data_IF_257280165665
#
_entry.id   IF_257280165665
#
_cell.length_a   1.000
_cell.length_b   1.000
_cell.length_c   1.000
_cell.angle_alpha   90.00
_cell.angle_beta   90.00
_cell.angle_gamma   90.00
#
_symmetry.space_group_name_H-M   'P 1'
#
loop_
_entity.id
_entity.type
_entity.pdbx_description
1 polymer ?
#
# COMPACT_ATOMS: atom_id res chain seq x y z
N UNK A 1 -1.75 7.13 1.93
CA UNK A 1 -1.32 7.44 0.86
C UNK A 1 -1.24 5.76 -0.16
N UNK A 2 -1.72 5.53 -1.32
CA UNK A 2 -2.62 4.45 -1.59
C UNK A 2 -1.64 4.00 -2.91
N UNK A 3 -0.86 2.71 -3.07
CA UNK A 3 -0.97 2.33 -4.58
C UNK A 3 -1.92 2.29 -5.03
N UNK A 4 -2.21 2.59 -6.47
CA UNK A 4 -3.26 2.69 -7.49
C UNK A 4 -3.41 1.56 -8.11
N UNK A 5 -4.22 0.30 -8.47
CA UNK A 5 -4.28 0.19 -9.77
C UNK A 5 -5.89 -0.19 -10.32
N UNK A 6 -6.31 0.26 -11.70
CA UNK A 6 -7.67 -0.01 -12.03
C UNK A 6 -8.52 -1.30 -12.00
N UNK A 7 -7.89 -2.62 -11.89
CA UNK A 7 -8.37 -3.97 -11.56
C UNK A 7 -9.23 -4.57 -10.59
N UNK A 8 -9.45 -3.62 -9.72
CA UNK A 8 -10.33 -4.16 -8.33
C UNK A 8 -11.74 -3.97 -8.53
N UNK A 9 -11.79 -5.64 -8.75
CA UNK A 9 -13.74 -5.90 -8.78
C UNK A 9 -14.72 -6.07 -7.21
N UNK A 10 -13.64 -5.27 -6.46
CA UNK A 10 -14.27 -5.52 -4.78
C UNK A 10 -14.95 -4.11 -4.97
N UNK A 11 -16.22 -4.59 -4.04
CA UNK A 11 -17.08 -3.31 -4.12
C UNK A 11 -17.35 -3.17 -2.79
N UNK A 12 -17.05 -2.37 -1.64
CA UNK A 12 -17.35 -0.78 -2.19
C UNK A 12 -15.79 -0.57 -3.24
N UNK A 13 -16.05 -0.08 -3.94
CA UNK A 13 -14.73 0.95 -4.76
C UNK A 13 -13.57 0.75 -3.82
N UNK A 14 -12.63 -0.59 -3.95
CA UNK A 14 -11.37 -0.10 -3.48
C UNK A 14 -10.72 1.11 -3.43
N UNK A 15 -10.42 1.80 -2.20
CA UNK A 15 -10.14 2.45 -1.53
C UNK A 15 -10.22 4.69 -1.58
N UNK A 16 -11.74 4.01 -1.95
CA UNK A 16 -12.47 5.11 -2.48
C UNK A 16 -12.61 5.68 -3.34
N UNK A 17 -12.07 5.97 -4.51
CA UNK A 17 -11.56 6.18 -5.92
C UNK A 17 -13.06 5.82 -6.96
N UNK A 18 -13.14 6.47 -7.83
CA UNK A 18 -13.64 6.32 -8.93
C UNK A 18 -12.94 6.72 -9.86
N UNK A 19 -13.05 6.21 -11.40
CA UNK A 19 -12.66 6.48 -12.70
C UNK A 19 -13.71 6.55 -13.87
N UNK A 20 -13.50 7.30 -14.51
CA UNK A 20 -14.40 8.07 -15.73
C UNK A 20 -13.34 7.95 -17.02
N UNK A 21 -14.12 7.51 -18.17
CA UNK A 21 -13.11 7.51 -19.24
C UNK A 21 -12.38 5.99 -19.52
N UNK A 22 -11.67 6.55 -20.42
CA UNK A 22 -10.92 5.15 -20.74
C UNK A 22 -9.13 4.91 -19.44
N UNK A 23 -9.40 3.80 -19.10
CA UNK A 23 -8.10 3.64 -18.20
C UNK A 23 -7.47 2.39 -18.66
N UNK A 24 -6.46 2.27 -17.82
CA UNK A 24 -5.40 1.12 -18.41
C UNK A 24 -4.23 0.72 -17.37
N UNK A 25 -4.04 -0.24 -16.90
CA UNK A 25 -2.75 -0.32 -16.19
C UNK A 25 -1.60 -0.70 -16.22
N UNK A 26 -0.43 0.28 -15.78
CA UNK A 26 0.60 0.18 -16.03
C UNK A 26 1.37 -0.71 -15.17
N UNK A 27 2.72 -1.08 -15.32
CA UNK A 27 3.18 -2.18 -14.69
C UNK A 27 4.26 -1.51 -13.49
N UNK A 28 4.26 -0.02 -13.43
CA UNK A 28 5.04 0.29 -12.31
C UNK A 28 4.75 0.73 -10.82
N UNK A 29 5.45 1.21 -9.92
CA UNK A 29 5.18 1.48 -8.79
C UNK A 29 5.46 0.80 -7.84
N UNK A 30 4.42 0.85 -6.33
CA UNK A 30 5.03 0.19 -5.46
C UNK A 30 4.21 -1.01 -4.98
N UNK A 31 3.83 -1.24 -6.40
CA UNK A 31 2.57 -2.92 -6.68
C UNK A 31 2.86 -3.20 -7.95
N UNK A 32 4.24 -2.84 -8.84
CA UNK A 32 3.98 -3.17 -10.26
C UNK A 32 2.60 -3.33 -10.70
N UNK A 33 2.09 -2.63 -10.30
CA UNK A 33 0.96 -2.25 -10.96
C UNK A 33 0.10 -0.73 -10.83
N UNK A 34 -0.15 -0.04 -11.65
CA UNK A 34 -0.31 1.36 -11.59
C UNK A 34 -2.15 2.09 -12.83
N UNK A 35 -2.65 3.10 -12.51
CA UNK A 35 -3.33 3.26 -13.23
C UNK A 35 -2.94 4.36 -13.86
N UNK A 36 -2.89 4.43 -15.38
CA UNK A 36 -3.02 5.00 -16.32
C UNK A 36 -4.14 5.68 -16.92
N UNK A 37 -4.29 6.81 -16.75
CA UNK A 37 -5.55 7.75 -17.39
C UNK A 37 -5.19 7.61 -18.81
N UNK A 38 -6.08 8.07 -19.87
CA UNK A 38 -6.02 7.79 -21.02
C UNK A 38 -6.69 9.79 -21.20
N UNK A 39 -5.94 10.56 -22.57
CA UNK A 39 -6.77 11.74 -22.18
C UNK A 39 -7.80 11.97 -21.91
N UNK A 40 -8.21 13.10 -21.65
CA UNK A 40 -9.32 13.67 -20.86
C UNK A 40 -10.19 12.14 -19.71
N UNK A 41 -9.58 11.05 -19.57
CA UNK A 41 -9.85 10.12 -18.63
C UNK A 41 -9.39 10.87 -17.35
N UNK A 42 -9.87 10.16 -15.99
CA UNK A 42 -10.33 11.30 -14.79
C UNK A 42 -10.34 9.85 -13.65
N UNK A 43 -9.86 10.72 -12.69
CA UNK A 43 -10.25 9.87 -11.39
C UNK A 43 -10.59 10.49 -9.91
N UNK A 44 -11.72 9.90 -9.30
CA UNK A 44 -11.98 11.27 -8.71
C UNK A 44 -12.35 10.12 -7.12
N UNK A 45 -12.54 11.00 -5.90
CA UNK A 45 -12.85 11.14 -4.54
C UNK A 45 -13.26 12.46 -4.46
N UNK A 46 -14.54 11.90 -2.75
CA UNK A 46 -14.76 12.76 -1.90
C UNK A 46 -13.86 12.88 -0.32
N UNK A 47 -13.94 13.50 -0.27
CA UNK A 47 -13.49 14.02 1.18
C UNK A 47 -12.70 15.65 1.41
N UNK A 48 -12.60 15.91 3.01
CA UNK A 48 -12.14 17.45 2.75
C UNK A 48 -10.42 16.93 3.83
N UNK A 49 -9.46 17.46 2.48
CA UNK A 49 -8.11 17.11 2.45
C UNK A 49 -7.58 18.61 1.83
N UNK A 50 -6.59 18.79 2.79
CA UNK A 50 -5.68 20.21 2.89
C UNK A 50 -4.65 20.33 2.05
N UNK A 51 -4.20 18.97 1.16
CA UNK A 51 -3.50 19.03 0.75
C UNK A 51 -3.88 17.24 -0.81
N UNK A 52 -4.02 17.42 -1.19
CA UNK A 52 -4.21 16.24 -2.69
C UNK A 52 -2.98 16.22 -3.58
N UNK A 53 -2.29 15.34 -3.94
CA UNK A 53 -1.13 15.14 -4.37
C UNK A 53 -1.13 13.58 -4.96
N UNK A 54 -0.20 13.69 -6.32
CA UNK A 54 0.38 11.90 -6.73
C UNK A 54 2.06 11.53 -6.76
N UNK A 55 2.03 10.50 -6.74
CA UNK A 55 3.31 9.92 -7.32
C UNK A 55 3.19 9.44 -8.79
N UNK A 56 3.85 10.14 -9.64
CA UNK A 56 3.50 9.98 -11.29
C UNK A 56 4.87 9.29 -11.82
N UNK A 57 4.66 8.40 -12.89
CA UNK A 57 5.86 8.32 -14.22
C UNK A 57 6.09 9.64 -15.45
N UNK A 58 7.39 10.59 -15.26
CA UNK A 58 7.36 10.87 -16.14
C UNK A 58 7.87 10.02 -17.41
N UNK A 59 7.41 10.56 -18.49
CA UNK A 59 7.44 9.67 -19.77
C UNK A 59 7.48 10.58 -21.04
N UNK A 60 8.13 10.58 -22.17
CA UNK A 60 8.06 10.84 -23.16
C UNK A 60 6.67 10.72 -23.72
N UNK A 61 5.86 11.85 -24.57
CA UNK A 61 4.54 11.18 -25.55
C UNK A 61 3.55 11.05 -23.77
N UNK A 62 3.40 11.45 -22.85
CA UNK A 62 2.61 12.00 -21.57
C UNK A 62 2.40 13.20 -21.64
N UNK A 63 0.85 13.12 -21.05
CA UNK A 63 0.23 14.41 -21.08
C UNK A 63 0.01 15.29 -19.51
N UNK A 64 -0.44 16.29 -18.62
CA UNK A 64 -0.45 16.99 -17.90
C UNK A 64 -1.91 16.26 -16.59
N UNK A 65 -1.64 16.57 -15.49
CA UNK A 65 -3.01 16.07 -14.44
C UNK A 65 -3.24 17.51 -14.18
N UNK A 66 -4.94 17.76 -14.69
CA UNK A 66 -5.49 18.61 -14.24
C UNK A 66 -6.14 18.30 -12.92
N UNK A 67 -6.07 19.16 -11.79
CA UNK A 67 -6.60 18.68 -10.11
C UNK A 67 -7.81 20.01 -10.30
N UNK A 68 -8.96 19.68 -10.25
CA UNK A 68 -10.15 20.11 -9.23
C UNK A 68 -10.80 20.18 -8.47
N UNK A 69 -11.56 20.81 -7.73
CA UNK A 69 -12.33 20.48 -6.84
C UNK A 69 -14.06 21.35 -6.85
N UNK A 70 -15.49 20.22 -6.76
CA UNK A 70 -16.20 20.52 -6.82
C UNK A 70 -16.77 20.80 -8.71
N UNK A 71 -16.42 20.08 -9.42
CA UNK A 71 -16.54 20.41 -10.81
C UNK A 71 -16.06 22.14 -11.65
N UNK A 72 -15.10 22.57 -10.47
CA UNK A 72 -14.32 24.35 -10.47
C UNK A 72 -12.99 23.75 -11.63
N UNK A 73 -12.63 25.09 -11.69
CA UNK A 73 -11.23 25.16 -12.64
C UNK A 73 -10.92 24.51 -11.59
N UNK A 74 -9.26 24.33 -12.51
CA UNK A 74 -8.03 23.43 -11.90
C UNK A 74 -7.34 24.51 -10.86
N UNK A 75 -7.00 23.92 -10.05
CA UNK A 75 -6.34 24.49 -8.73
C UNK A 75 -4.65 24.21 -8.60
N UNK A 76 -4.49 22.94 -9.46
CA UNK A 76 -3.15 22.79 -10.03
C UNK A 76 -3.18 21.84 -11.23
N UNK A 77 -2.00 22.04 -11.74
CA UNK A 77 -1.45 21.03 -12.87
C UNK A 77 -0.38 20.29 -13.16
N UNK A 78 -0.20 19.26 -13.13
CA UNK A 78 1.23 18.24 -12.91
C UNK A 78 2.10 18.48 -14.54
N UNK A 79 2.93 18.44 -14.68
CA UNK A 79 3.20 18.53 -16.57
C UNK A 79 4.10 17.06 -16.78
N UNK A 80 3.28 15.41 -16.88
CA UNK A 80 3.91 14.74 -16.97
C UNK A 80 4.85 13.87 -18.28
N UNK A 81 4.85 15.31 -18.89
CA UNK A 81 5.99 15.02 -20.46
C UNK A 81 7.12 15.20 -19.81
N UNK A 82 8.24 13.92 -20.36
CA UNK A 82 9.70 14.76 -20.11
C UNK A 82 10.59 13.28 -20.40
N UNK A 83 11.95 13.27 -20.06
CA UNK A 83 12.42 12.19 -19.79
C UNK A 83 11.76 11.16 -19.04
N UNK A 84 12.23 9.18 -18.93
CA UNK A 84 11.71 8.88 -17.67
C UNK A 84 12.10 8.88 -16.48
N UNK A 85 11.23 9.18 -15.51
CA UNK A 85 11.69 9.19 -14.12
C UNK A 85 10.38 9.04 -13.06
N UNK A 86 10.43 8.00 -12.66
CA UNK A 86 9.41 7.36 -12.04
C UNK A 86 9.21 7.81 -10.43
N UNK A 87 8.34 7.45 -9.96
CA UNK A 87 7.59 8.05 -8.74
C UNK A 87 7.66 9.55 -8.41
N UNK A 88 7.86 10.23 -9.82
CA UNK A 88 7.90 11.82 -9.35
C UNK A 88 6.85 12.21 -8.57
N UNK A 89 7.13 13.24 -7.54
CA UNK A 89 5.92 13.28 -6.51
C UNK A 89 5.62 15.23 -6.93
N UNK A 90 4.24 15.21 -7.04
CA UNK A 90 3.79 16.50 -7.83
C UNK A 90 3.30 17.34 -6.73
N UNK A 91 3.55 17.21 -5.24
CA UNK A 91 3.60 18.02 -4.06
C UNK A 91 4.80 19.21 -3.32
N UNK A 92 4.54 19.53 -2.75
CA UNK A 92 3.19 19.84 -1.66
C UNK A 92 2.55 20.63 -2.60
N UNK A 93 1.14 20.38 -2.41
CA UNK A 93 0.50 21.20 -2.94
C UNK A 93 -0.87 21.66 -2.05
N UNK A 94 -0.82 22.47 -1.34
CA UNK A 94 -2.22 23.28 -0.82
C UNK A 94 -3.66 22.79 -1.34
N UNK A 95 -5.04 22.24 -0.92
CA UNK A 95 -5.91 22.67 -2.17
C UNK A 95 -6.84 24.15 -1.73
N UNK A 96 -6.22 24.36 -0.73
CA UNK A 96 -7.28 25.15 0.43
C UNK A 96 -8.62 25.16 0.30
N UNK A 97 -9.10 23.77 0.63
CA UNK A 97 -10.21 23.42 1.02
C UNK A 97 -10.54 23.02 2.16
N UNK A 98 -11.35 23.54 3.20
CA UNK A 98 -11.77 23.16 4.10
C UNK A 98 -12.72 21.82 4.52
N UNK A 99 -13.96 22.32 3.78
CA UNK A 99 -14.98 21.35 3.48
C UNK A 99 -14.82 19.85 2.60
N UNK A 100 -15.60 18.61 3.14
CA UNK A 100 -15.71 18.01 2.19
C UNK A 100 -16.29 18.07 0.94
N UNK A 101 -15.30 17.76 -0.40
CA UNK A 101 -16.63 18.00 -1.41
C UNK A 101 -15.18 16.95 -2.27
N UNK A 102 -16.02 16.73 -3.90
CA UNK A 102 -15.43 16.09 -4.42
C UNK A 102 -13.84 16.36 -5.36
N UNK A 103 -12.98 15.99 -5.49
CA UNK A 103 -11.87 16.08 -6.31
C UNK A 103 -11.98 15.12 -7.15
N UNK A 104 -11.26 15.80 -8.35
CA UNK A 104 -11.13 14.80 -9.78
C UNK A 104 -9.67 15.46 -9.70
N UNK A 105 -8.88 14.69 -10.56
CA UNK A 105 -8.07 14.72 -11.60
C UNK A 105 -8.11 13.76 -12.88
N UNK A 106 -7.68 14.96 -14.34
CA UNK A 106 -7.90 14.71 -14.91
C UNK A 106 -6.55 14.32 -15.76
N UNK A 107 -6.45 13.59 -17.01
CA UNK A 107 -4.83 13.69 -17.79
C UNK A 107 -5.78 14.57 -18.81
N UNK A 108 -5.06 15.53 -19.38
CA UNK A 108 -5.23 16.63 -20.67
C UNK A 108 -3.57 16.66 -21.43
N UNK A 109 -3.89 16.54 -22.54
CA UNK A 109 -2.93 16.33 -23.42
C UNK A 109 -2.19 15.17 -23.93
N UNK A 110 -3.12 14.25 -23.78
CA UNK A 110 -1.79 13.35 -23.32
C UNK A 110 -2.33 11.70 -22.31
N UNK A 111 -2.00 10.82 -22.12
CA UNK A 111 -2.17 9.57 -21.03
C UNK A 111 -1.16 10.03 -20.15
N UNK A 112 -1.72 10.04 -18.58
CA UNK A 112 -0.87 9.92 -17.34
C UNK A 112 -0.65 8.50 -16.78
N UNK A 113 0.19 8.12 -16.56
CA UNK A 113 0.41 7.25 -15.52
C UNK A 113 0.93 7.37 -13.97
N UNK A 114 -0.34 7.39 -12.99
CA UNK A 114 0.15 7.73 -11.18
C UNK A 114 0.38 6.21 -10.67
N UNK A 115 1.32 6.40 -10.12
CA UNK A 115 1.86 4.76 -9.39
C UNK A 115 1.34 5.50 -7.39
N UNK A 116 1.17 6.12 -7.10
CA UNK A 116 0.07 6.55 -5.73
C UNK A 116 -0.25 7.92 -5.83
N UNK A 117 -1.33 8.15 -4.47
CA UNK A 117 -2.57 8.95 -4.56
C UNK A 117 -1.95 9.12 -3.22
N UNK A 118 -1.82 10.61 -2.51
CA UNK A 118 -1.05 10.94 -1.26
C UNK A 118 -3.13 12.36 -1.48
N UNK A 119 -3.61 11.86 0.04
CA UNK A 119 -4.46 13.34 0.57
C UNK A 119 -4.44 12.59 1.73
N UNK A 120 -3.61 14.07 2.61
CA UNK A 120 -3.89 14.26 3.96
C UNK A 120 -5.19 15.16 4.04
N UNK A 121 -5.40 14.52 5.07
CA UNK A 121 -7.08 15.32 5.47
C UNK A 121 -6.57 16.58 6.59
N UNK A 122 -7.39 17.20 6.70
CA UNK A 122 -7.20 18.58 7.66
C UNK A 122 -6.36 18.38 8.79
N UNK A 123 -5.21 19.40 9.09
CA UNK A 123 -4.63 19.04 10.47
C UNK A 123 -5.21 20.18 11.59
N UNK A 124 -5.66 19.79 12.19
CA UNK A 124 -5.93 20.94 13.73
C UNK A 124 -4.83 21.89 13.92
N UNK A 125 -4.77 23.30 14.35
CA UNK A 125 -3.23 23.77 14.59
C UNK A 125 -3.25 23.41 15.80
N UNK A 126 -1.97 23.38 15.98
CA UNK A 126 -1.53 23.01 17.75
C UNK A 126 -1.53 21.31 17.66
N UNK A 127 -2.01 20.42 17.36
CA UNK A 127 -2.05 19.27 17.05
C UNK A 127 -0.50 18.73 16.68
N UNK A 128 -0.55 16.95 16.75
CA UNK A 128 0.92 16.19 17.08
C UNK A 128 1.35 16.18 15.13
N UNK A 129 2.79 15.90 15.21
CA UNK A 129 2.85 15.71 14.20
C UNK A 129 2.59 14.36 13.02
N UNK A 130 2.18 14.14 11.83
CA UNK A 130 2.19 13.25 10.93
C UNK A 130 2.24 12.38 10.97
N UNK A 131 1.80 11.31 11.40
CA UNK A 131 2.12 10.07 10.82
C UNK A 131 1.75 9.87 8.91
N UNK A 132 2.95 9.30 8.26
CA UNK A 132 2.05 9.34 7.38
C UNK A 132 2.35 8.03 6.55
N UNK A 133 1.18 7.58 6.45
CA UNK A 133 1.30 6.49 6.03
C UNK A 133 1.49 5.86 4.50
N UNK A 134 1.86 4.58 4.28
CA UNK A 134 2.02 4.28 2.64
C UNK A 134 0.96 2.98 2.99
N UNK A 135 0.12 2.48 2.23
CA UNK A 135 -0.26 1.08 2.00
C UNK A 135 0.40 0.83 0.45
N UNK A 136 0.80 -0.40 0.52
CA UNK A 136 1.29 -1.14 -1.02
C UNK A 136 0.64 -2.62 -0.60
N UNK A 137 -0.20 -2.79 -0.77
CA UNK A 137 -1.21 -3.95 -0.68
C UNK A 137 -1.88 -4.65 -1.94
N UNK A 138 -2.21 -6.37 -1.86
CA UNK A 138 -2.73 -6.73 -3.35
C UNK A 138 -2.95 -7.95 -2.77
N UNK A 139 -4.16 -8.55 -3.20
CA UNK A 139 -4.75 -9.87 -2.80
C UNK A 139 -4.03 -10.65 -3.80
N UNK A 140 -3.54 -11.74 -3.31
CA UNK A 140 -2.74 -13.09 -3.79
C UNK A 140 -0.57 -12.84 -3.66
N UNK A 141 -0.46 -11.40 -3.10
CA UNK A 141 0.97 -11.26 -3.07
C UNK A 141 1.94 -12.28 -2.53
N UNK A 142 2.80 -12.61 -2.08
CA UNK A 142 4.00 -13.35 -1.55
C UNK A 142 5.06 -12.16 -1.07
N UNK A 143 5.74 -12.85 -0.61
CA UNK A 143 7.29 -11.99 -0.39
C UNK A 143 8.18 -11.99 -1.91
N UNK A 144 8.19 -12.69 -2.78
CA UNK A 144 8.75 -12.07 -3.80
C UNK A 144 7.87 -11.51 -4.39
N UNK A 145 6.78 -11.37 -4.51
CA UNK A 145 5.64 -9.84 -5.31
C UNK A 145 6.55 -8.66 -4.80
N UNK A 146 7.13 -8.38 -3.87
CA UNK A 146 7.91 -7.67 -3.49
C UNK A 146 9.18 -7.43 -3.80
N UNK A 147 9.61 -7.62 -5.16
CA UNK A 147 11.10 -6.95 -5.68
C UNK A 147 11.50 -5.79 -5.20
N UNK A 148 13.19 -5.95 -5.93
CA UNK A 148 14.07 -4.83 -6.15
C UNK A 148 13.30 -3.75 -6.38
N UNK A 149 12.44 -3.78 -7.53
CA UNK A 149 12.27 -2.19 -8.25
C UNK A 149 10.92 -1.60 -7.28
N UNK A 150 9.84 -2.80 -6.99
CA UNK A 150 8.86 -2.50 -6.15
C UNK A 150 9.29 -1.92 -4.49
N UNK A 151 10.23 -2.62 -4.09
CA UNK A 151 10.90 -2.07 -2.96
C UNK A 151 11.31 -0.49 -2.88
N UNK A 152 12.03 -0.29 -4.27
CA UNK A 152 12.39 1.00 -4.40
C UNK A 152 11.70 2.61 -4.62
N UNK A 153 10.62 1.92 -5.20
CA UNK A 153 8.99 2.37 -5.37
C UNK A 153 8.60 2.82 -4.43
N UNK A 154 8.07 1.62 -3.51
CA UNK A 154 7.81 1.90 -1.75
C UNK A 154 8.60 3.25 -1.38
N UNK A 155 9.90 2.69 -1.00
CA UNK A 155 10.74 3.75 -0.11
C UNK A 155 10.71 4.68 -0.93
N UNK A 156 10.76 5.27 -2.35
CA UNK A 156 10.64 6.73 -3.05
C UNK A 156 9.73 7.19 -2.64
N UNK A 157 8.20 6.73 -2.53
CA UNK A 157 7.11 6.64 -2.49
C UNK A 157 6.92 7.81 -1.04
N UNK A 158 7.38 6.86 -0.14
CA UNK A 158 7.23 6.68 1.51
C UNK A 158 8.18 7.88 2.23
N UNK A 159 9.18 8.26 1.38
CA UNK A 159 10.35 9.18 1.81
C UNK A 159 10.01 10.93 1.07
N UNK A 160 9.13 11.03 0.46
CA UNK A 160 8.27 12.12 0.12
C UNK A 160 8.48 13.31 0.60
N UNK A 161 8.18 12.99 1.79
CA UNK A 161 8.46 14.27 3.26
C UNK A 161 9.50 14.49 4.17
N UNK A 162 10.56 13.71 3.53
CA UNK A 162 11.96 14.12 4.05
C UNK A 162 11.82 13.42 5.60
N UNK A 163 11.63 12.11 5.94
CA UNK A 163 11.48 11.44 7.02
C UNK A 163 12.22 9.99 7.13
N UNK A 164 12.30 9.45 8.11
CA UNK A 164 12.72 8.00 8.10
C UNK A 164 11.63 7.02 7.86
N UNK A 165 11.65 5.82 6.53
CA UNK A 165 10.64 5.53 6.48
C UNK A 165 10.53 3.90 7.92
N UNK A 166 9.42 3.89 8.13
CA UNK A 166 9.37 2.92 9.31
C UNK A 166 8.09 1.64 8.90
N UNK A 167 8.88 0.58 8.15
CA UNK A 167 8.18 -0.28 7.46
C UNK A 167 7.84 -1.41 8.12
N UNK A 168 6.03 -1.50 8.01
CA UNK A 168 5.27 -3.33 8.35
C UNK A 168 5.54 -3.91 7.51
N UNK A 169 5.56 -5.10 7.52
CA UNK A 169 5.70 -6.52 7.08
C UNK A 169 4.31 -6.91 6.71
N UNK A 170 3.70 -6.93 6.34
CA UNK A 170 2.32 -7.93 6.53
C UNK A 170 1.87 -8.69 5.28
N UNK A 171 2.67 -9.99 5.29
CA UNK A 171 2.84 -10.80 4.32
C UNK A 171 3.23 -12.34 4.74
N UNK A 172 3.31 -12.86 3.83
CA UNK A 172 3.22 -14.86 3.93
C UNK A 172 2.26 -15.50 4.26
N UNK A 173 0.72 -15.04 4.01
CA UNK A 173 -0.38 -15.72 4.29
C UNK A 173 -0.01 -16.92 2.72
N UNK A 174 -0.09 -16.10 1.83
CA UNK A 174 -0.37 -16.84 0.62
C UNK A 174 1.30 -17.17 -0.08
N UNK A 175 2.03 -17.26 0.83
CA UNK A 175 3.56 -18.02 0.98
C UNK A 175 2.81 -18.94 1.24
N UNK A 176 2.56 -19.01 2.48
CA UNK A 176 2.05 -20.72 3.26
C UNK A 176 0.86 -21.20 2.08
N UNK A 177 0.67 -21.04 1.25
CA UNK A 177 0.13 -21.99 0.07
C UNK A 177 0.63 -23.01 -0.84
N UNK A 178 1.89 -22.59 -0.93
CA UNK A 178 2.80 -23.46 -1.67
C UNK A 178 4.11 -22.82 -1.66
N UNK A 179 4.30 -21.98 -1.48
CA UNK A 179 6.17 -21.54 -1.09
C UNK A 179 7.28 -22.29 -0.15
N UNK A 180 7.96 -23.02 -1.04
CA UNK A 180 9.12 -23.69 0.19
C UNK A 180 9.31 -22.95 1.27
N UNK A 181 9.80 -23.11 2.43
CA UNK A 181 10.15 -22.44 3.50
C UNK A 181 11.56 -21.94 3.30
N UNK A 182 12.68 -22.59 2.53
CA UNK A 182 13.89 -22.26 2.26
C UNK A 182 13.55 -20.87 1.32
N UNK A 183 12.25 -21.08 0.39
CA UNK A 183 12.38 -19.64 -0.56
C UNK A 183 11.88 -18.96 0.04
N UNK A 184 11.10 -18.49 1.16
CA UNK A 184 10.32 -17.77 2.15
C UNK A 184 11.44 -16.94 2.50
N UNK A 185 12.23 -17.89 3.03
CA UNK A 185 13.67 -17.41 3.87
C UNK A 185 14.50 -16.21 3.23
N UNK A 186 14.63 -17.07 1.67
CA UNK A 186 15.61 -16.12 1.22
C UNK A 186 14.60 -14.86 0.61
N UNK A 187 13.32 -14.65 0.68
CA UNK A 187 12.70 -13.80 0.12
C UNK A 187 12.59 -12.51 1.12
N UNK A 188 12.30 -13.13 2.44
CA UNK A 188 12.23 -11.92 3.59
C UNK A 188 13.61 -11.41 3.63
N UNK A 189 14.39 -11.86 3.63
CA UNK A 189 15.93 -11.65 4.12
C UNK A 189 16.18 -10.49 2.70
N UNK A 190 16.02 -10.89 1.52
CA UNK A 190 16.43 -10.03 0.35
C UNK A 190 15.18 -8.28 0.66
N UNK A 191 14.51 -8.60 1.15
CA UNK A 191 13.53 -7.14 1.80
C UNK A 191 13.93 -6.67 2.81
N UNK A 192 14.33 -7.06 3.63
CA UNK A 192 15.02 -6.98 5.16
C UNK A 192 16.51 -6.22 4.44
N UNK A 193 17.23 -6.89 3.99
CA UNK A 193 18.30 -6.11 3.26
C UNK A 193 18.24 -4.84 2.76
N UNK A 194 17.06 -5.34 1.57
CA UNK A 194 16.74 -3.70 0.77
C UNK A 194 16.25 -2.81 1.68
N UNK A 195 15.97 -2.90 2.89
CA UNK A 195 15.09 -2.01 3.73
C UNK A 195 15.96 -1.42 5.07
N UNK A 196 16.99 -1.82 5.05
CA UNK A 196 17.99 -1.69 6.51
C UNK A 196 18.93 -0.91 5.16
N UNK A 197 19.11 -0.88 4.14
CA UNK A 197 19.78 -0.39 2.77
C UNK A 197 19.16 1.07 2.60
N UNK A 198 18.12 1.40 2.97
CA UNK A 198 17.12 2.24 2.89
C UNK A 198 17.20 3.19 4.15
N UNK A 199 17.69 2.83 5.06
CA UNK A 199 17.80 3.03 6.50
C UNK A 199 16.88 3.37 7.42
N UNK A 200 16.07 2.29 6.90
CA UNK A 200 14.79 2.04 8.22
C UNK A 200 15.41 1.41 9.33
N UNK A 201 14.83 2.56 10.11
CA UNK A 201 15.32 2.54 11.52
C UNK A 201 15.04 1.46 12.48
N UNK A 202 13.89 0.85 12.19
CA UNK A 202 12.94 -0.06 12.49
C UNK A 202 12.32 -0.52 11.80
N UNK A 203 11.80 -2.56 11.41
CA UNK A 203 11.05 -2.73 10.97
C UNK A 203 10.35 -3.86 11.48
N UNK A 204 8.55 -3.45 11.61
CA UNK A 204 7.85 -4.35 12.23
C UNK A 204 7.47 -5.27 11.46
N UNK A 205 6.61 -6.18 11.48
CA UNK A 205 6.12 -7.26 11.15
C UNK A 205 4.93 -7.82 11.59
N UNK A 206 3.51 -8.36 10.88
CA UNK A 206 2.47 -9.02 11.25
C UNK A 206 2.65 -10.01 10.34
N UNK A 207 2.56 -11.45 11.20
CA UNK A 207 3.05 -12.58 11.05
C UNK A 207 1.98 -13.20 10.26
N UNK A 208 1.33 -13.88 9.20
CA UNK A 208 0.87 -14.39 8.95
C UNK A 208 -0.04 -15.15 9.76
N UNK A 209 -1.67 -15.08 9.86
CA UNK A 209 -2.70 -15.58 10.98
C UNK A 209 -2.97 -16.88 10.20
N UNK A 210 -3.17 -18.04 11.38
CA UNK A 210 -3.53 -19.26 10.91
C UNK A 210 -5.52 -19.19 9.97
N UNK A 211 -5.25 -20.09 8.84
CA UNK A 211 -6.43 -19.93 8.07
C UNK A 211 -7.08 -21.53 9.19
N UNK A 212 -8.39 -20.93 9.12
CA UNK A 212 -9.36 -22.14 9.41
C UNK A 212 -9.25 -23.66 8.97
N UNK A 213 -9.61 -24.83 9.06
CA UNK A 213 -9.58 -26.15 8.27
C UNK A 213 -10.32 -26.27 6.76
N UNK A 214 -10.90 -25.16 6.51
CA UNK A 214 -11.50 -25.35 5.10
C UNK A 214 -10.47 -25.13 3.70
N UNK A 215 -9.78 -23.59 4.42
CA UNK A 215 -8.43 -23.03 3.39
C UNK A 215 -7.34 -24.29 4.19
N UNK A 216 -6.86 -24.82 5.13
CA UNK A 216 -6.20 -25.46 5.49
C UNK A 216 -5.80 -26.74 5.49
N UNK A 217 -6.93 -26.99 4.57
CA UNK A 217 -7.28 -28.29 3.88
C UNK A 217 -7.14 -28.93 2.27
N UNK A 218 -7.34 -27.76 1.82
CA UNK A 218 -7.28 -27.95 0.42
C UNK A 218 -6.25 -27.65 -0.44
N UNK A 219 -4.88 -27.78 0.31
CA UNK A 219 -3.44 -27.75 -0.25
C UNK A 219 -3.34 -29.30 -0.81
N UNK A 220 -3.02 -29.17 -2.19
CA UNK A 220 -2.65 -30.13 -2.98
C UNK A 220 -0.70 -30.15 -2.76
N UNK A 221 -0.43 -30.78 -1.77
CA UNK A 221 0.97 -30.64 -1.55
C UNK A 221 1.37 -31.27 -0.16
N UNK A 222 0.69 -30.84 0.83
CA UNK A 222 1.29 -31.42 1.80
C UNK A 222 2.45 -30.24 2.71
N UNK A 223 2.52 -29.04 2.37
CA UNK A 223 3.28 -27.24 2.44
C UNK A 223 1.61 -27.15 3.99
N UNK A 224 2.17 -27.17 5.27
CA UNK A 224 1.06 -26.78 6.00
C UNK A 224 1.99 -25.47 6.19
N UNK A 225 0.51 -24.49 7.15
CA UNK A 225 1.14 -23.00 7.83
C UNK A 225 2.17 -22.84 8.33
N UNK A 226 2.18 -24.20 9.42
CA UNK A 226 3.29 -24.06 10.19
C UNK A 226 4.62 -23.95 9.77
N UNK A 227 4.97 -24.78 8.63
CA UNK A 227 6.29 -24.94 8.27
C UNK A 227 6.51 -23.70 7.52
N UNK A 228 5.82 -22.83 7.03
CA UNK A 228 6.28 -21.61 6.39
C UNK A 228 6.03 -20.44 7.22
N UNK A 229 4.97 -20.56 8.36
CA UNK A 229 5.36 -19.53 9.94
C UNK A 229 6.23 -19.65 10.56
N UNK A 230 6.92 -21.20 10.80
CA UNK A 230 8.20 -21.57 11.25
C UNK A 230 9.66 -20.89 10.72
N UNK A 231 9.33 -20.80 9.52
CA UNK A 231 10.64 -20.32 8.37
C UNK A 231 10.02 -18.65 8.88
N UNK A 232 9.16 -17.79 8.42
CA UNK A 232 8.82 -16.42 9.04
C UNK A 232 9.32 -16.29 10.13
N UNK A 233 8.70 -16.74 11.02
CA UNK A 233 9.38 -16.47 12.73
C UNK A 233 10.84 -17.06 12.87
N UNK A 234 11.26 -17.37 12.23
CA UNK A 234 12.65 -18.03 12.50
C UNK A 234 13.64 -16.67 11.51
N UNK A 235 13.38 -16.15 10.40
CA UNK A 235 13.93 -15.48 9.83
C UNK A 235 13.81 -14.00 10.73
N UNK A 236 12.79 -13.89 10.68
CA UNK A 236 12.34 -12.52 11.53
C UNK A 236 13.30 -12.34 12.70
N UNK A 237 13.63 -13.29 13.65
CA UNK A 237 14.37 -13.56 14.86
C UNK A 237 15.51 -13.34 14.81
N UNK A 238 16.30 -14.08 13.66
CA UNK A 238 17.35 -13.71 13.36
C UNK A 238 18.21 -12.71 12.86
N UNK A 239 17.18 -12.03 12.33
CA UNK A 239 17.56 -10.35 12.25
C UNK A 239 17.21 -9.58 13.34
N UNK A 240 16.76 -9.61 14.09
CA UNK A 240 16.18 -8.80 15.19
C UNK A 240 15.00 -7.83 14.54
N UNK A 241 14.47 -8.22 13.74
CA UNK A 241 13.34 -7.48 13.51
C UNK A 241 11.86 -8.10 14.58
N UNK A 242 11.39 -6.85 14.93
CA UNK A 242 10.36 -6.91 15.93
C UNK A 242 8.96 -7.52 15.17
N UNK A 243 8.41 -8.89 16.01
CA UNK A 243 7.20 -9.64 15.39
C UNK A 243 6.22 -8.95 16.32
N UNK A 244 5.25 -8.53 15.88
CA UNK A 244 4.12 -8.20 16.95
C UNK A 244 3.31 -9.60 16.42
N UNK A 245 2.80 -10.19 17.81
CA UNK A 245 2.61 -11.31 17.94
C UNK A 245 0.80 -11.90 17.87
N UNK A 246 0.31 -11.15 16.32
CA UNK A 246 -0.76 -11.42 16.42
C UNK A 246 -1.51 -12.71 16.07
N UNK A 247 -0.14 -13.71 15.34
CA UNK A 247 -0.72 -15.15 14.79
C UNK A 247 -0.75 -16.07 16.68
N UNK A 248 -0.83 -15.58 17.13
CA UNK A 248 -1.21 -16.25 18.61
C UNK A 248 -2.59 -16.71 18.99
N UNK A 249 -3.02 -15.32 18.45
CA UNK A 249 -4.91 -15.15 18.90
C UNK A 249 -5.24 -15.87 17.88
N UNK A 250 -6.04 -16.28 18.53
CA UNK A 250 -7.61 -17.50 18.00
C UNK A 250 -8.93 -17.29 17.04
N UNK A 251 -8.27 -16.74 16.18
CA UNK A 251 -9.17 -16.15 15.20
C UNK A 251 -10.74 -16.48 14.48
N UNK A 252 -10.05 -18.09 14.75
CA UNK A 252 -10.84 -19.23 14.31
C UNK A 252 -12.26 -19.05 14.95
N UNK A 253 -12.77 -18.64 16.21
CA UNK A 253 -13.47 -18.84 17.28
C UNK A 253 -13.79 -17.90 17.66
N UNK A 254 -12.83 -16.51 17.10
CA UNK A 254 -13.39 -14.87 17.87
C UNK A 254 -14.29 -14.38 16.80
N UNK A 255 -14.61 -15.27 15.72
CA UNK A 255 -15.69 -14.46 15.40
C UNK A 255 -15.05 -13.10 13.96
N UNK A 256 -13.66 -12.80 14.15
CA UNK A 256 -12.94 -12.14 13.74
C UNK A 256 -12.50 -12.55 12.12
N UNK A 257 -12.84 -13.53 11.13
CA UNK A 257 -12.88 -13.87 10.00
C UNK A 257 -14.14 -14.04 9.48
N UNK A 258 -14.53 -13.38 7.93
CA UNK A 258 -15.38 -13.58 7.22
C UNK A 258 -15.88 -14.82 6.45
N UNK A 259 -14.64 -15.31 6.46
CA UNK A 259 -15.10 -16.97 5.30
C UNK A 259 -13.73 -17.79 5.99
N UNK A 260 -12.67 -17.50 6.97
CA UNK A 260 -12.31 -18.51 7.64
C UNK A 260 -10.53 -18.45 7.03
N UNK A 261 -10.27 -17.07 6.75
CA UNK A 261 -9.04 -17.10 6.25
C UNK A 261 -8.66 -15.33 5.86
N UNK A 262 -10.23 -14.43 5.25
CA UNK A 262 -10.09 -12.72 5.34
C UNK A 262 -10.37 -12.28 6.50
N UNK A 263 -10.28 -11.52 7.10
CA UNK A 263 -10.69 -10.39 8.32
C UNK A 263 -12.13 -10.26 7.89
N UNK A 264 -12.71 -9.75 8.92
CA UNK A 264 -14.08 -9.37 8.82
C UNK A 264 -13.25 -8.00 9.51
N UNK A 265 -14.53 -6.88 9.47
CA UNK A 265 -14.24 -5.99 10.18
C UNK A 265 -13.15 -5.61 10.92
N UNK A 266 -14.51 -6.28 11.87
CA UNK A 266 -13.52 -6.05 13.34
C UNK A 266 -12.93 -6.90 13.71
N UNK A 267 -11.94 -7.97 12.83
CA UNK A 267 -10.88 -8.77 13.04
C UNK A 267 -10.16 -7.79 12.18
N UNK A 268 -9.53 -6.90 11.37
CA UNK A 268 -9.29 -5.54 10.83
C UNK A 268 -8.97 -4.67 12.05
N UNK A 269 -9.62 -4.15 12.70
CA UNK A 269 -10.03 -3.44 13.65
C UNK A 269 -9.30 -4.19 14.89
N UNK A 270 -9.30 -5.17 15.47
CA UNK A 270 -8.86 -5.79 16.60
C UNK A 270 -7.26 -6.10 16.36
N UNK A 271 -6.44 -5.86 14.86
CA UNK A 271 -5.40 -6.73 14.28
C UNK A 271 -4.67 -4.71 14.25
N UNK A 272 -5.50 -4.21 14.37
CA UNK A 272 -4.77 -2.34 14.40
C UNK A 272 -4.46 -2.14 15.57
N UNK A 273 -5.48 -2.17 16.51
CA UNK A 273 -5.35 -1.77 17.84
C UNK A 273 -4.29 -2.65 18.85
N UNK A 274 -4.37 -4.37 18.41
CA UNK A 274 -3.29 -5.02 18.73
C UNK A 274 -1.53 -4.20 18.24
N UNK A 275 -1.42 -3.94 16.68
CA UNK A 275 -0.37 -3.43 16.42
C UNK A 275 -0.22 -1.53 17.27
N UNK A 276 -0.74 -1.15 17.45
CA UNK A 276 -0.67 0.30 18.13
C UNK A 276 -0.65 0.18 19.40
N UNK A 277 -0.81 -0.82 20.65
CA UNK A 277 -1.07 -0.94 21.58
C UNK A 277 0.49 -1.31 21.82
N UNK A 278 1.12 -2.10 20.88
CA UNK A 278 2.55 -3.30 20.89
C UNK A 278 3.54 -2.11 20.44
N UNK A 279 3.45 -1.42 19.55
CA UNK A 279 4.24 -0.07 19.04
C UNK A 279 4.66 0.84 20.34
N UNK A 280 3.05 1.17 20.82
CA UNK A 280 2.74 2.18 22.10
C UNK A 280 3.78 1.64 23.18
N UNK A 281 4.07 0.31 23.65
CA UNK A 281 4.04 -0.50 24.58
C UNK A 281 5.93 -0.41 24.90
N UNK A 282 6.36 -0.60 23.21
CA UNK A 282 7.73 -1.44 23.08
C UNK A 282 8.28 -0.87 21.88
N UNK A 283 7.77 0.25 21.44
CA UNK A 283 8.28 0.84 20.28
C UNK A 283 9.39 2.14 20.81
#
# INVERSE_FOLDING_TARGET
MTALRPSSTYLPSFYGVTTSGTVSTGTRGPLGESIILADGASLAFTGAYEQVDVHYTQDAGQGSLAFAFNGGAAYKTVNAAGALALDQYSGPSLTGQAASGNYTLTAVGGPVEITGLIRLGIKAAGSRPRLRTLRASHGSYTFASFNAARLASAIAQCGYAGGKIVPVLALGINDSFGTPPATISTNITSIINTLEAALAPRIFVMPPTRPSSSWDSSYTGGRTYDAALGAIRQTYRSRNVLSIPIDGFDYINSGAYQEGLHFNDAGHDGNALRFIEYVAERG
#
